data_IF_152683719313
#
_entry.id   IF_152683719313
#
_cell.length_a   1.000
_cell.length_b   1.000
_cell.length_c   1.000
_cell.angle_alpha   90.00
_cell.angle_beta   90.00
_cell.angle_gamma   90.00
#
_symmetry.space_group_name_H-M   'P 1'
#
loop_
_entity.id
_entity.type
_entity.pdbx_description
1 polymer ?
#
# COMPACT_ATOMS: atom_id res chain seq x y z
N UNK A 1 -3.30 -19.27 -8.27
CA UNK A 1 -3.33 -19.48 -7.03
C UNK A 1 -2.96 -17.38 -6.97
N UNK A 2 -3.68 -16.78 -6.19
CA UNK A 2 -3.49 -15.35 -6.47
C UNK A 2 -2.07 -14.88 -6.13
N UNK A 3 -1.71 -13.94 -6.93
CA UNK A 3 -0.61 -13.45 -6.89
C UNK A 3 -0.79 -12.63 -5.73
N UNK A 4 0.96 -12.58 -4.69
CA UNK A 4 0.91 -11.79 -3.65
C UNK A 4 1.43 -10.46 -4.38
N UNK A 5 0.76 -10.04 -4.48
CA UNK A 5 0.75 -8.54 -5.26
C UNK A 5 2.02 -7.42 -4.72
N UNK A 6 1.92 -7.71 -2.93
CA UNK A 6 2.30 -6.68 -1.89
C UNK A 6 3.89 -6.92 -1.90
N UNK A 7 3.84 -8.17 -1.22
CA UNK A 7 5.22 -8.90 -0.81
C UNK A 7 6.36 -8.66 -2.37
N UNK A 8 5.31 -9.10 -4.01
CA UNK A 8 6.07 -9.09 -4.75
C UNK A 8 6.69 -7.53 -5.29
N UNK A 9 5.92 -6.92 -4.85
CA UNK A 9 5.71 -5.59 -5.50
C UNK A 9 6.75 -4.50 -4.42
N UNK A 10 6.83 -4.65 -3.23
CA UNK A 10 7.73 -4.42 -2.40
C UNK A 10 9.22 -5.02 -2.58
N UNK A 11 9.72 -6.33 -3.08
CA UNK A 11 10.64 -7.14 -3.14
C UNK A 11 11.17 -6.55 -4.65
N UNK A 12 10.69 -6.02 -5.68
CA UNK A 12 10.55 -5.64 -7.14
C UNK A 12 11.57 -4.12 -6.85
N UNK A 13 10.75 -3.60 -5.94
CA UNK A 13 11.16 -2.19 -5.73
C UNK A 13 12.41 -1.86 -5.06
N UNK A 14 12.43 -3.03 -4.07
CA UNK A 14 13.83 -3.45 -3.27
C UNK A 14 14.77 -3.81 -3.92
N UNK A 15 14.74 -4.54 -4.96
CA UNK A 15 15.73 -5.19 -5.81
C UNK A 15 16.32 -4.35 -6.96
N UNK A 16 15.28 -3.65 -7.44
CA UNK A 16 15.78 -2.44 -8.12
C UNK A 16 16.49 -1.49 -7.64
N UNK A 17 16.44 -0.83 -5.97
CA UNK A 17 17.44 -0.02 -5.84
C UNK A 17 18.96 -0.71 -4.88
N UNK A 18 18.52 -2.00 -4.69
CA UNK A 18 19.66 -2.74 -4.04
C UNK A 18 20.95 -2.78 -5.60
N UNK A 19 20.23 -2.62 -6.58
CA UNK A 19 21.32 -2.63 -7.60
C UNK A 19 22.43 -1.70 -7.87
N UNK A 20 21.98 -0.48 -7.44
CA UNK A 20 23.04 0.64 -7.19
C UNK A 20 23.00 1.09 -5.79
N UNK A 21 22.05 0.68 -4.62
CA UNK A 21 22.77 1.02 -3.45
C UNK A 21 22.39 -0.43 -2.79
N UNK A 22 24.11 -0.50 -1.93
CA UNK A 22 23.43 -1.91 -0.57
C UNK A 22 22.53 -1.44 0.50
N UNK A 23 22.69 -0.09 0.89
CA UNK A 23 21.84 0.14 1.91
C UNK A 23 20.42 -0.57 1.43
N UNK A 24 19.66 -1.16 0.20
CA UNK A 24 18.62 -1.70 0.49
C UNK A 24 18.54 -3.39 0.18
N UNK A 25 19.44 -3.33 0.49
CA UNK A 25 20.01 -5.20 0.84
C UNK A 25 18.52 -5.57 1.77
N UNK A 26 18.11 -7.29 1.53
CA UNK A 26 17.00 -7.12 2.93
C UNK A 26 16.97 -7.16 4.47
N UNK A 27 18.59 -7.48 4.71
CA UNK A 27 18.93 -6.81 5.18
C UNK A 27 19.04 -5.92 6.72
N UNK A 28 19.41 -4.59 5.60
CA UNK A 28 19.00 -3.37 5.56
C UNK A 28 18.20 -2.64 5.50
N UNK A 29 17.47 -2.99 4.93
CA UNK A 29 15.70 -2.39 4.63
C UNK A 29 14.95 -3.31 6.29
N UNK A 30 15.20 -4.20 6.48
CA UNK A 30 14.82 -4.68 7.71
C UNK A 30 14.95 -4.14 9.13
N UNK A 31 16.45 -4.12 8.87
CA UNK A 31 16.95 -3.12 9.89
C UNK A 31 16.33 -1.57 9.90
N UNK A 32 16.33 -1.11 8.96
CA UNK A 32 15.78 0.23 9.13
C UNK A 32 14.20 0.62 9.21
N UNK A 33 13.45 -0.44 9.08
CA UNK A 33 11.64 -0.79 9.28
C UNK A 33 12.09 -1.30 10.59
N UNK A 34 12.69 -1.94 11.28
CA UNK A 34 12.53 -2.24 13.08
C UNK A 34 11.90 -4.06 12.28
N UNK A 35 12.23 -4.66 11.55
CA UNK A 35 11.84 -6.17 11.97
C UNK A 35 13.32 -6.93 11.50
N UNK A 36 13.03 -8.07 11.88
CA UNK A 36 14.07 -9.26 11.68
C UNK A 36 14.03 -9.67 9.70
N UNK A 37 15.32 -10.17 9.43
CA UNK A 37 15.69 -9.87 8.15
C UNK A 37 14.56 -11.32 7.84
N UNK A 38 14.71 -12.04 8.12
CA UNK A 38 13.64 -13.61 7.75
C UNK A 38 12.05 -13.12 7.88
N UNK A 39 11.68 -12.26 9.23
CA UNK A 39 10.30 -11.54 8.86
C UNK A 39 10.13 -10.71 7.52
N UNK A 40 11.14 -10.30 6.87
CA UNK A 40 10.62 -9.33 5.71
C UNK A 40 11.12 -10.29 4.61
N UNK A 41 11.56 -11.31 4.76
CA UNK A 41 11.99 -12.15 3.84
C UNK A 41 10.68 -12.97 3.22
N UNK A 42 9.72 -13.36 4.44
CA UNK A 42 8.60 -13.89 4.41
C UNK A 42 7.21 -13.19 3.99
N UNK A 43 7.40 -11.74 4.15
CA UNK A 43 6.31 -11.24 3.66
C UNK A 43 6.97 -10.95 2.38
N UNK A 44 7.67 -10.46 1.62
CA UNK A 44 7.78 -10.58 0.48
C UNK A 44 7.68 -11.82 -0.40
N UNK A 45 8.11 -13.28 -0.15
CA UNK A 45 7.42 -14.30 -0.12
C UNK A 45 6.40 -14.48 -0.21
N UNK A 46 5.66 -13.69 0.25
CA UNK A 46 3.62 -14.34 0.92
C UNK A 46 3.95 -15.09 1.56
N UNK A 47 4.70 -15.77 2.33
CA UNK A 47 4.23 -16.89 3.74
C UNK A 47 3.52 -16.27 4.68
N UNK A 48 3.81 -14.70 4.89
CA UNK A 48 3.10 -14.47 6.36
C UNK A 48 2.51 -13.50 5.86
N UNK A 49 1.48 -12.68 6.54
CA UNK A 49 0.33 -11.21 5.63
C UNK A 49 1.21 -10.25 5.81
N UNK A 50 1.01 -9.26 5.18
CA UNK A 50 1.53 -7.97 5.19
C UNK A 50 1.83 -7.29 6.90
N UNK A 51 2.26 -6.45 7.06
CA UNK A 51 2.50 -6.15 8.20
C UNK A 51 1.79 -5.28 8.71
N UNK A 52 1.80 -4.23 10.05
CA UNK A 52 1.08 -3.53 10.50
C UNK A 52 1.30 -2.38 9.46
N UNK A 53 0.19 -1.48 9.79
CA UNK A 53 0.47 -0.03 9.05
C UNK A 53 1.48 0.93 9.36
N UNK A 54 1.96 1.01 10.41
CA UNK A 54 3.26 1.72 10.94
C UNK A 54 4.45 0.74 9.99
N UNK A 55 4.25 -0.49 10.43
CA UNK A 55 5.98 -0.85 9.22
C UNK A 55 6.10 -0.90 7.78
N UNK A 56 4.35 -1.13 7.34
CA UNK A 56 4.42 -0.33 6.00
C UNK A 56 4.23 0.57 5.73
N UNK A 57 4.08 1.82 6.37
CA UNK A 57 4.43 2.97 5.98
C UNK A 57 6.42 3.48 6.22
N UNK A 58 6.64 2.82 7.21
CA UNK A 58 8.08 3.01 7.39
C UNK A 58 8.97 2.40 6.05
N UNK A 59 8.05 1.25 5.32
CA UNK A 59 8.69 0.85 4.26
C UNK A 59 8.13 1.73 2.89
N UNK A 60 7.70 2.02 3.27
CA UNK A 60 7.33 3.21 1.88
C UNK A 60 8.21 4.18 1.82
N UNK A 61 8.37 4.99 3.25
CA UNK A 61 9.00 5.96 3.27
C UNK A 61 10.88 5.52 2.92
N UNK A 62 11.16 4.38 3.09
CA UNK A 62 12.62 3.59 2.33
C UNK A 62 12.27 3.55 1.07
N UNK A 63 11.92 2.80 0.92
CA UNK A 63 11.51 2.53 -0.50
C UNK A 63 11.23 3.50 -1.74
N UNK A 64 10.54 4.92 -0.91
CA UNK A 64 10.36 6.20 -1.67
C UNK A 64 9.23 5.97 -2.52
N UNK A 65 8.07 4.87 -1.90
CA UNK A 65 6.89 4.97 -2.11
C UNK A 65 5.97 5.03 -1.48
N UNK A 66 4.64 5.46 -2.25
CA UNK A 66 3.19 5.97 -1.90
C UNK A 66 2.58 5.16 -0.22
N UNK A 67 2.49 5.75 0.48
CA UNK A 67 2.39 5.03 1.69
C UNK A 67 0.93 4.45 1.56
N UNK A 68 -0.41 5.32 1.27
CA UNK A 68 -1.42 4.59 0.72
C UNK A 68 -1.76 3.56 -0.40
N UNK A 69 -0.45 3.49 -1.20
CA UNK A 69 -0.21 2.80 -2.01
C UNK A 69 0.18 1.75 -1.74
N UNK A 70 0.84 1.21 -1.05
CA UNK A 70 1.40 -0.09 -0.16
C UNK A 70 0.48 -0.68 0.53
N UNK A 71 -0.78 0.65 1.62
CA UNK A 71 -1.84 0.22 2.40
C UNK A 71 -2.37 -0.26 1.27
N UNK A 72 -2.92 0.20 0.33
CA UNK A 72 -4.14 -0.79 -0.45
C UNK A 72 -3.91 -2.01 -0.80
N UNK A 73 -2.65 -1.92 -1.82
CA UNK A 73 -1.73 -3.17 -1.83
C UNK A 73 -1.62 -4.65 -0.96
N UNK A 74 -1.40 -4.20 0.37
CA UNK A 74 -1.74 -5.11 1.30
C UNK A 74 -3.46 -5.44 1.85
N UNK A 75 -4.60 -4.76 1.54
CA UNK A 75 -5.67 -4.77 1.76
C UNK A 75 -6.24 -4.16 2.89
N UNK A 76 -5.73 -2.77 2.79
CA UNK A 76 -6.09 -1.88 4.37
C UNK A 76 -5.92 -0.44 3.45
N UNK A 77 -6.56 0.15 4.20
CA UNK A 77 -7.47 1.55 4.34
C UNK A 77 -6.26 2.44 5.98
N UNK A 78 -5.62 3.34 5.42
CA UNK A 78 -5.01 3.66 6.14
C UNK A 78 -5.61 4.52 7.83
N UNK A 79 -5.55 4.68 9.11
CA UNK A 79 -6.23 4.85 9.69
C UNK A 79 -6.80 6.80 9.83
N UNK A 80 -6.24 7.35 9.25
CA UNK A 80 -6.67 9.07 8.39
C UNK A 80 -7.98 9.06 7.67
N UNK A 81 -7.99 8.03 6.18
CA UNK A 81 -9.10 7.48 5.67
C UNK A 81 -10.17 6.82 6.40
N UNK A 82 -9.58 5.95 7.45
CA UNK A 82 -11.01 5.10 7.92
C UNK A 82 -11.27 6.05 8.78
N UNK A 83 -11.00 7.02 9.52
CA UNK A 83 -11.33 8.41 10.69
C UNK A 83 -12.39 8.80 9.37
N UNK A 84 -12.26 9.17 8.35
CA UNK A 84 -13.00 9.73 7.65
C UNK A 84 -14.21 9.30 7.05
N UNK A 85 -14.08 8.11 6.56
CA UNK A 85 -15.40 6.86 6.01
C UNK A 85 -16.02 6.69 7.47
N UNK A 86 -15.48 6.70 8.75
CA UNK A 86 -16.08 6.52 10.07
C UNK A 86 -17.31 7.29 10.20
N UNK A 87 -16.81 8.56 9.68
CA UNK A 87 -17.49 10.13 10.10
C UNK A 87 -18.84 10.31 9.22
N UNK A 88 -18.77 9.74 8.22
CA UNK A 88 -19.45 9.72 7.06
C UNK A 88 -19.82 8.37 6.79
N UNK A 89 -20.82 7.50 7.40
CA UNK A 89 -20.65 6.03 7.24
C UNK A 89 -21.75 5.78 6.24
N UNK A 90 -22.68 6.25 6.36
CA UNK A 90 -23.79 6.34 4.79
C UNK A 90 -23.33 6.55 3.96
N UNK A 91 -22.37 8.00 3.83
CA UNK A 91 -22.08 8.40 1.93
C UNK A 91 -21.09 7.71 1.57
N UNK A 92 -20.11 7.03 2.30
CA UNK A 92 -19.19 6.43 1.93
C UNK A 92 -19.82 4.99 1.78
N UNK A 93 -20.70 4.32 2.63
CA UNK A 93 -21.19 2.96 1.81
C UNK A 93 -22.31 3.19 0.57
N UNK A 94 -22.47 4.10 0.38
CA UNK A 94 -23.19 4.42 -0.73
C UNK A 94 -22.15 4.77 -1.67
N UNK A 95 -21.16 5.97 -1.41
CA UNK A 95 -20.27 6.03 -2.21
C UNK A 95 -19.23 4.45 -2.97
N UNK A 96 -18.87 3.48 -1.80
CA UNK A 96 -18.31 2.57 -2.85
C UNK A 96 -19.67 1.57 -2.85
N UNK A 97 -20.43 1.60 -2.76
CA UNK A 97 -21.34 0.77 -3.73
C UNK A 97 -21.51 0.70 -5.04
N UNK A 98 -21.38 1.97 -5.13
CA UNK A 98 -21.55 2.71 -6.59
C UNK A 98 -20.92 2.27 -7.35
N UNK A 99 -18.95 2.61 -6.78
CA UNK A 99 -17.58 2.75 -7.71
C UNK A 99 -17.84 0.89 -7.56
N UNK A 100 -17.87 -0.35 -6.72
CA UNK A 100 -17.81 -1.22 -6.99
C UNK A 100 -18.46 -1.94 -8.33
N UNK A 101 -18.67 -1.21 -8.78
CA UNK A 101 -19.21 -1.88 -10.49
C UNK A 101 -18.68 -0.99 -11.43
N UNK A 102 -18.04 -0.07 -10.88
CA UNK A 102 -17.01 1.12 -12.28
C UNK A 102 -16.88 0.41 -13.19
N UNK A 103 -16.31 0.43 -14.15
CA UNK A 103 -14.93 0.35 -14.74
C UNK A 103 -13.94 1.57 -14.43
N UNK A 104 -12.47 1.52 -14.25
CA UNK A 104 -11.43 2.24 -14.44
C UNK A 104 -11.86 3.60 -14.26
N UNK A 105 -11.96 3.41 -16.10
CA UNK A 105 -11.99 5.00 -16.18
C UNK A 105 -13.35 5.70 -16.13
N UNK A 106 -14.09 5.43 -15.87
CA UNK A 106 -15.32 5.91 -14.91
C UNK A 106 -14.88 6.30 -13.40
N UNK A 107 -14.58 5.21 -12.90
CA UNK A 107 -13.80 5.87 -11.28
C UNK A 107 -12.13 7.13 -11.58
N UNK A 108 -11.98 6.82 -12.59
CA UNK A 108 -10.45 7.73 -12.29
C UNK A 108 -11.60 9.48 -12.73
N UNK A 109 -12.53 9.55 -13.62
CA UNK A 109 -13.66 10.31 -13.83
C UNK A 109 -13.77 11.34 -12.59
N UNK A 110 -14.27 10.61 -11.45
CA UNK A 110 -14.71 10.88 -10.17
C UNK A 110 -13.70 11.39 -9.68
N UNK A 111 -12.18 11.19 -9.52
CA UNK A 111 -11.26 11.19 -8.98
C UNK A 111 -10.49 12.46 -9.66
N UNK A 112 -10.97 13.06 -11.29
CA UNK A 112 -10.53 14.27 -11.38
C UNK A 112 -11.47 15.33 -11.38
N UNK A 113 -12.90 14.81 -11.23
CA UNK A 113 -14.27 15.99 -10.84
C UNK A 113 -13.33 16.39 -9.18
N UNK A 114 -13.30 15.40 -8.53
CA UNK A 114 -13.16 15.95 -7.15
C UNK A 114 -11.40 16.73 -6.97
N UNK A 115 -10.68 16.12 -7.49
CA UNK A 115 -9.19 16.86 -7.94
C UNK A 115 -9.51 18.84 -8.44
N UNK A 116 -10.19 18.34 -9.46
CA UNK A 116 -10.34 19.84 -10.19
C UNK A 116 -11.47 20.84 -9.27
N UNK A 117 -12.40 20.07 -8.14
CA UNK A 117 -13.38 21.47 -7.69
C UNK A 117 -14.49 21.27 -8.27
N UNK A 118 -14.83 20.12 -9.70
CA UNK A 118 -15.99 20.07 -10.61
C UNK A 118 -17.01 19.43 -9.75
N UNK A 119 -17.71 20.36 -8.57
CA UNK A 119 -18.56 19.16 -7.81
C UNK A 119 -20.19 20.44 -7.73
#
# INVERSE_FOLDING_TARGET
>A
APMNTFGDYIRTQRLARQAEDRAFSLRQVALRIGVEPAFLSKVERGVVPPPSEGKIRALAEVLGEDADLLLAMAGKVSSDLLEIIQARPQLFGELLRRIKTLPDHAILGVVRKVTDGDW
#
